data_IF_041370954326
#
_entry.id   IF_041370954326
#
_cell.length_a   1.000
_cell.length_b   1.000
_cell.length_c   1.000
_cell.angle_alpha   90.00
_cell.angle_beta   90.00
_cell.angle_gamma   90.00
#
_symmetry.space_group_name_H-M   'P 1'
#
loop_
_entity.id
_entity.type
_entity.pdbx_description
1 polymer ?
#
# COMPACT_ATOMS: atom_id res chain seq x y z
N UNK A 1 -17.61 -7.09 -49.40
CA UNK A 1 -17.50 -8.69 -48.15
C UNK A 1 -15.90 -8.26 -48.11
N UNK A 2 -15.77 -8.00 -46.22
CA UNK A 2 -14.85 -8.07 -45.77
C UNK A 2 -14.89 -9.15 -44.52
N UNK A 3 -14.70 -10.01 -44.26
CA UNK A 3 -14.57 -10.75 -43.29
C UNK A 3 -14.37 -10.25 -41.86
N UNK A 4 -14.86 -9.36 -41.45
CA UNK A 4 -13.54 -9.21 -40.00
C UNK A 4 -14.42 -10.29 -38.68
N UNK A 5 -13.54 -11.43 -38.72
CA UNK A 5 -13.97 -12.28 -38.17
C UNK A 5 -13.98 -12.03 -36.15
N UNK A 6 -14.25 -12.94 -35.34
CA UNK A 6 -14.09 -12.29 -34.04
C UNK A 6 -12.76 -12.04 -33.58
N UNK A 7 -12.12 -11.88 -32.37
CA UNK A 7 -10.73 -11.34 -32.31
C UNK A 7 -10.92 -12.34 -31.69
N UNK A 8 -9.32 -12.92 -31.30
CA UNK A 8 -8.92 -14.56 -31.29
C UNK A 8 -8.94 -14.34 -29.52
N UNK A 9 -9.59 -15.41 -29.38
CA UNK A 9 -10.43 -15.83 -27.80
C UNK A 9 -9.62 -16.91 -27.02
N UNK A 10 -8.33 -16.47 -26.64
CA UNK A 10 -7.90 -17.60 -26.38
C UNK A 10 -6.13 -17.06 -25.67
N UNK A 11 -6.82 -16.10 -24.56
CA UNK A 11 -5.31 -15.49 -23.56
C UNK A 11 -5.59 -15.91 -21.96
N UNK A 12 -5.39 -16.96 -22.06
CA UNK A 12 -4.96 -17.43 -20.46
C UNK A 12 -3.57 -16.69 -19.83
N UNK A 13 -3.66 -15.26 -20.05
CA UNK A 13 -3.05 -14.67 -18.99
C UNK A 13 -2.48 -14.68 -17.88
N UNK A 14 -1.67 -15.97 -17.49
CA UNK A 14 -0.97 -16.32 -16.49
C UNK A 14 0.43 -15.02 -16.43
N UNK A 15 0.62 -14.25 -15.85
CA UNK A 15 1.05 -13.00 -15.66
C UNK A 15 2.15 -13.95 -14.20
N UNK A 16 2.57 -15.59 -14.54
CA UNK A 16 3.51 -15.93 -13.06
C UNK A 16 4.88 -14.69 -14.03
N UNK A 17 5.14 -13.77 -12.54
CA UNK A 17 6.27 -13.00 -12.48
C UNK A 17 6.95 -13.67 -11.14
N UNK A 18 8.00 -14.77 -10.95
CA UNK A 18 8.43 -14.97 -9.77
C UNK A 18 9.15 -14.35 -9.04
N UNK A 19 8.60 -13.14 -8.76
CA UNK A 19 9.64 -12.06 -7.68
C UNK A 19 8.98 -10.82 -7.62
N UNK A 20 7.47 -11.17 -7.76
CA UNK A 20 6.61 -9.69 -7.10
C UNK A 20 5.39 -10.93 -6.57
N UNK A 21 4.56 -10.15 -5.64
CA UNK A 21 3.23 -11.27 -5.30
C UNK A 21 2.12 -10.17 -6.48
N UNK A 22 2.35 -10.74 -6.96
CA UNK A 22 1.78 -10.37 -8.25
C UNK A 22 0.80 -11.88 -8.65
N UNK A 23 -0.83 -11.34 -8.13
CA UNK A 23 -2.01 -12.10 -8.41
C UNK A 23 -1.88 -12.36 -9.79
N UNK A 24 -1.70 -13.35 -9.84
CA UNK A 24 -2.42 -14.31 -11.40
C UNK A 24 -3.66 -13.89 -11.94
N UNK A 25 -3.98 -13.15 -13.31
CA UNK A 25 -5.28 -13.21 -13.01
C UNK A 25 -5.76 -13.88 -14.41
N UNK A 26 -6.64 -14.87 -14.02
CA UNK A 26 -7.12 -16.37 -14.60
C UNK A 26 -8.46 -15.98 -15.08
N UNK A 27 -8.50 -15.88 -16.52
CA UNK A 27 -10.02 -15.84 -17.29
C UNK A 27 -10.51 -17.26 -17.71
N UNK A 28 -11.51 -17.49 -17.15
CA UNK A 28 -12.20 -18.98 -18.00
C UNK A 28 -13.51 -18.44 -18.64
N UNK A 29 -13.37 -19.40 -19.68
CA UNK A 29 -15.13 -18.87 -20.41
C UNK A 29 -15.61 -20.52 -20.62
N UNK A 30 -16.60 -21.08 -20.41
CA UNK A 30 -17.63 -21.92 -20.73
C UNK A 30 -17.24 -22.58 -21.89
N UNK A 31 -16.69 -21.91 -23.07
CA UNK A 31 -16.35 -22.03 -24.20
C UNK A 31 -15.33 -22.70 -25.03
N UNK A 32 -14.31 -22.31 -23.85
CA UNK A 32 -13.27 -22.80 -24.09
C UNK A 32 -12.06 -23.90 -23.54
N UNK A 33 -13.00 -24.59 -22.52
CA UNK A 33 -12.55 -25.00 -21.09
C UNK A 33 -13.31 -26.04 -20.22
N UNK A 34 -13.18 -27.11 -19.86
CA UNK A 34 -13.62 -28.29 -18.95
C UNK A 34 -13.15 -28.34 -17.53
N UNK A 35 -14.81 -27.81 -17.09
CA UNK A 35 -14.61 -27.35 -15.45
C UNK A 35 -13.71 -28.17 -14.58
N UNK A 36 -13.64 -29.54 -15.15
CA UNK A 36 -12.49 -30.89 -14.16
C UNK A 36 -11.03 -30.34 -14.66
N UNK A 37 -10.52 -29.96 -15.77
CA UNK A 37 -9.18 -28.96 -15.85
C UNK A 37 -9.19 -28.02 -14.84
N UNK A 38 -10.38 -26.94 -15.07
CA UNK A 38 -10.20 -25.79 -14.46
C UNK A 38 -9.80 -25.59 -13.13
N UNK A 39 -10.21 -26.98 -12.80
CA UNK A 39 -10.45 -27.36 -11.20
C UNK A 39 -8.52 -27.68 -10.50
N UNK A 40 -8.67 -28.62 -11.72
CA UNK A 40 -7.26 -29.42 -11.67
C UNK A 40 -6.45 -28.27 -11.46
N UNK A 41 -6.21 -27.14 -12.29
CA UNK A 41 -5.12 -26.19 -12.52
C UNK A 41 -5.16 -25.76 -11.63
N UNK A 42 -6.33 -24.97 -10.52
CA UNK A 42 -6.32 -23.91 -9.56
C UNK A 42 -5.94 -25.01 -8.58
N UNK A 43 -5.90 -26.32 -8.18
CA UNK A 43 -5.90 -27.05 -6.63
C UNK A 43 -4.32 -27.36 -7.17
N UNK A 44 -3.58 -27.25 -8.19
CA UNK A 44 -2.09 -27.83 -8.64
C UNK A 44 -0.99 -26.68 -7.78
N UNK A 45 -2.09 -25.29 -7.98
CA UNK A 45 -1.27 -24.17 -7.62
C UNK A 45 -0.75 -24.39 -6.33
N UNK A 46 0.40 -23.77 -6.04
CA UNK A 46 0.78 -24.07 -4.66
C UNK A 46 -0.30 -23.34 -3.59
N UNK A 47 0.09 -23.52 -2.41
CA UNK A 47 -0.76 -22.68 -1.37
C UNK A 47 0.09 -21.09 -0.88
N UNK A 48 1.26 -21.23 -1.73
CA UNK A 48 1.65 -19.60 -1.82
C UNK A 48 1.45 -18.76 -2.91
N UNK A 49 0.77 -19.70 -3.82
CA UNK A 49 0.30 -18.58 -4.86
C UNK A 49 -1.01 -17.80 -5.15
N UNK A 50 -1.33 -17.10 -5.32
CA UNK A 50 -2.25 -16.00 -5.51
C UNK A 50 -3.27 -15.77 -6.25
N UNK A 51 -4.27 -15.74 -6.78
CA UNK A 51 -5.52 -15.99 -7.93
C UNK A 51 -6.32 -14.95 -7.67
N UNK A 52 -6.61 -14.58 -8.77
CA UNK A 52 -7.82 -13.42 -8.82
C UNK A 52 -8.90 -14.19 -9.69
N UNK A 53 -9.55 -14.70 -9.91
CA UNK A 53 -10.22 -15.14 -11.11
C UNK A 53 -11.42 -14.54 -11.94
N UNK A 54 -11.45 -14.69 -12.98
CA UNK A 54 -12.60 -13.86 -13.63
C UNK A 54 -12.91 -15.43 -14.52
N UNK A 55 -14.74 -15.66 -14.32
CA UNK A 55 -15.30 -16.61 -14.45
C UNK A 55 -16.44 -16.39 -15.50
N UNK A 56 -17.23 -16.68 -15.98
CA UNK A 56 -18.17 -16.85 -16.99
C UNK A 56 -19.45 -17.09 -16.54
N UNK A 57 -20.84 -16.82 -16.42
CA UNK A 57 -22.22 -17.41 -15.23
C UNK A 57 -22.42 -18.36 -14.92
N UNK A 58 -21.98 -19.61 -15.94
CA UNK A 58 -22.69 -20.57 -16.05
C UNK A 58 -21.01 -21.71 -15.86
N UNK A 59 -19.82 -21.16 -15.92
CA UNK A 59 -19.00 -21.97 -15.68
C UNK A 59 -18.69 -21.58 -13.78
N UNK A 60 -18.93 -20.45 -13.47
CA UNK A 60 -18.69 -19.84 -12.38
C UNK A 60 -19.93 -20.98 -11.25
N UNK A 61 -20.96 -20.96 -11.56
CA UNK A 61 -22.33 -21.76 -11.18
C UNK A 61 -21.48 -23.03 -10.66
N UNK A 62 -20.44 -23.97 -11.53
CA UNK A 62 -20.23 -24.99 -11.39
C UNK A 62 -18.88 -25.34 -10.77
N UNK A 63 -17.77 -24.53 -10.97
CA UNK A 63 -16.87 -24.39 -10.54
C UNK A 63 -16.73 -23.58 -8.96
N UNK A 64 -17.14 -22.42 -8.78
CA UNK A 64 -16.86 -21.94 -7.42
C UNK A 64 -17.09 -22.83 -6.27
N UNK A 65 -18.28 -23.54 -6.48
CA UNK A 65 -18.33 -24.51 -5.47
C UNK A 65 -17.21 -25.02 -4.57
N UNK A 66 -16.42 -25.71 -5.81
CA UNK A 66 -15.36 -26.58 -5.32
C UNK A 66 -14.27 -25.56 -5.26
N UNK A 67 -13.96 -24.78 -5.57
CA UNK A 67 -12.56 -23.71 -5.61
C UNK A 67 -12.53 -22.67 -4.51
N UNK A 68 -13.59 -22.07 -3.99
CA UNK A 68 -13.69 -21.03 -3.02
C UNK A 68 -13.28 -21.00 -1.82
N UNK A 69 -13.37 -22.36 -1.28
CA UNK A 69 -12.12 -23.07 0.02
C UNK A 69 -10.81 -22.76 -0.15
N UNK A 70 -10.45 -22.66 -1.22
CA UNK A 70 -8.74 -22.49 -1.82
C UNK A 70 -8.18 -21.36 -1.05
N UNK A 71 -7.32 -21.46 -0.62
CA UNK A 71 -6.41 -20.07 0.04
C UNK A 71 -5.55 -19.64 -0.68
N UNK A 72 -5.52 -20.35 -2.16
CA UNK A 72 -5.00 -19.97 -3.58
C UNK A 72 -5.63 -18.93 -4.18
N UNK A 73 -7.01 -18.95 -4.18
CA UNK A 73 -8.06 -18.37 -4.44
C UNK A 73 -8.05 -16.82 -3.23
N UNK A 74 -7.89 -15.66 -4.18
CA UNK A 74 -8.52 -14.34 -3.54
C UNK A 74 -9.63 -14.05 -3.58
N UNK A 75 -10.19 -13.72 -5.07
CA UNK A 75 -11.28 -13.09 -5.33
C UNK A 75 -11.70 -13.82 -6.75
N UNK A 76 -12.92 -13.71 -6.95
CA UNK A 76 -13.55 -14.42 -8.06
C UNK A 76 -14.56 -13.10 -8.47
N UNK A 77 -14.66 -12.93 -9.89
CA UNK A 77 -15.58 -12.01 -10.45
C UNK A 77 -16.03 -13.01 -11.70
N UNK A 78 -17.84 -12.45 -12.04
CA UNK A 78 -18.56 -13.49 -13.02
C UNK A 78 -18.62 -12.49 -13.91
N UNK A 79 -18.04 -12.83 -14.70
CA UNK A 79 -18.49 -12.16 -16.18
C UNK A 79 -19.31 -12.50 -16.90
N UNK A 80 -20.77 -11.72 -16.55
CA UNK A 80 -22.23 -12.60 -17.30
C UNK A 80 -23.24 -12.06 -18.14
N UNK A 81 -23.68 -11.75 -19.39
CA UNK A 81 -24.82 -10.86 -19.40
C UNK A 81 -25.75 -10.90 -18.87
N UNK A 82 -26.64 -11.95 -17.60
CA UNK A 82 -27.90 -12.22 -17.06
C UNK A 82 -27.31 -12.14 -15.98
N UNK A 83 -27.11 -10.99 -15.41
CA UNK A 83 -26.78 -10.33 -13.45
C UNK A 83 -27.63 -11.50 -12.74
N UNK A 84 -28.99 -10.93 -13.04
CA UNK A 84 -30.05 -11.82 -11.98
C UNK A 84 -29.82 -13.28 -11.45
N UNK A 85 -29.94 -14.20 -12.50
CA UNK A 85 -30.02 -15.19 -12.20
C UNK A 85 -28.44 -15.43 -11.36
N UNK A 86 -27.34 -15.24 -11.93
CA UNK A 86 -25.96 -15.30 -11.23
C UNK A 86 -25.74 -14.83 -9.81
N UNK A 87 -26.28 -13.59 -9.23
CA UNK A 87 -26.49 -12.78 -8.47
C UNK A 87 -27.24 -13.79 -7.17
N UNK A 88 -28.06 -14.90 -7.76
CA UNK A 88 -28.62 -15.51 -6.70
C UNK A 88 -27.82 -16.78 -6.33
N UNK A 89 -26.84 -17.16 -6.76
CA UNK A 89 -26.11 -18.09 -6.60
C UNK A 89 -24.50 -17.66 -5.98
N UNK A 90 -24.13 -16.37 -6.13
CA UNK A 90 -22.84 -15.91 -6.13
C UNK A 90 -22.91 -15.23 -4.45
N UNK A 91 -24.24 -14.79 -4.05
CA UNK A 91 -23.70 -14.32 -2.44
C UNK A 91 -23.62 -15.18 -1.56
N UNK A 92 -24.23 -16.46 -2.23
CA UNK A 92 -23.15 -17.60 -1.17
C UNK A 92 -22.09 -17.27 -0.69
N UNK A 93 -21.09 -17.30 -1.67
CA UNK A 93 -19.70 -17.38 -1.53
C UNK A 93 -18.44 -15.67 -1.60
N UNK A 94 -18.56 -15.80 -0.15
CA UNK A 94 -17.85 -14.56 0.58
C UNK A 94 -16.46 -14.09 -0.86
N UNK A 95 -16.12 -15.04 -1.44
CA UNK A 95 -14.80 -14.68 -2.43
C UNK A 95 -15.08 -14.34 -3.52
N UNK A 96 -16.68 -14.15 -4.13
CA UNK A 96 -17.35 -13.37 -5.41
C UNK A 96 -17.22 -12.23 -4.75
N UNK A 97 -16.92 -11.55 -5.58
CA UNK A 97 -17.11 -9.75 -5.49
C UNK A 97 -18.10 -9.07 -6.12
N UNK A 98 -18.28 -9.76 -7.41
CA UNK A 98 -19.37 -8.72 -7.95
C UNK A 98 -19.93 -10.01 -9.52
N UNK A 99 -21.27 -9.79 -9.73
CA UNK A 99 -21.73 -10.08 -10.87
C UNK A 99 -21.26 -8.87 -12.04
N UNK A 100 -21.02 -8.96 -12.99
CA UNK A 100 -20.85 -7.96 -14.04
C UNK A 100 -20.80 -8.28 -15.19
N UNK A 101 -21.44 -7.46 -15.97
CA UNK A 101 -21.73 -7.80 -17.42
C UNK A 101 -20.82 -6.52 -19.16
N UNK A 102 -20.31 -5.68 -18.18
CA UNK A 102 -19.44 -4.85 -18.45
C UNK A 102 -18.01 -4.84 -18.78
N UNK A 103 -17.05 -4.93 -19.88
CA UNK A 103 -15.74 -5.11 -19.34
C UNK A 103 -15.57 -3.89 -18.30
N UNK A 104 -15.57 -2.69 -19.25
CA UNK A 104 -14.98 -1.46 -18.31
C UNK A 104 -15.93 -1.53 -17.08
N UNK A 105 -16.79 -2.10 -16.45
CA UNK A 105 -17.15 -2.45 -15.41
C UNK A 105 -16.48 -3.28 -14.49
N UNK A 106 -16.15 -4.23 -15.20
CA UNK A 106 -15.00 -5.39 -14.80
C UNK A 106 -13.73 -4.84 -14.19
N UNK A 107 -13.38 -4.51 -15.42
CA UNK A 107 -11.31 -3.51 -15.06
C UNK A 107 -12.04 -2.77 -13.76
N UNK A 108 -12.64 -1.83 -14.12
CA UNK A 108 -12.72 -0.98 -13.09
C UNK A 108 -13.37 -1.22 -11.61
N UNK A 109 -13.77 -2.40 -11.54
CA UNK A 109 -13.71 -2.97 -10.32
C UNK A 109 -12.74 -3.70 -9.79
N UNK A 110 -11.95 -4.38 -10.78
CA UNK A 110 -10.74 -5.68 -10.52
C UNK A 110 -9.95 -4.32 -9.84
N UNK A 111 -9.88 -3.14 -10.65
CA UNK A 111 -8.79 -1.78 -10.11
C UNK A 111 -9.02 -1.22 -8.99
N UNK A 112 -10.18 -1.02 -8.64
CA UNK A 112 -10.66 -0.29 -7.53
C UNK A 112 -10.58 -1.83 -6.09
N UNK A 113 -10.94 -3.27 -6.41
CA UNK A 113 -10.26 -3.98 -5.47
C UNK A 113 -9.27 -4.09 -5.05
N UNK A 114 -8.19 -4.08 -6.33
CA UNK A 114 -6.55 -4.02 -6.23
C UNK A 114 -5.97 -2.84 -5.83
N UNK A 115 -6.55 -1.56 -5.42
CA UNK A 115 -6.14 -0.63 -4.66
C UNK A 115 -6.50 -0.83 -3.62
N UNK A 116 -7.79 -1.47 -3.06
CA UNK A 116 -8.37 -1.84 -1.77
C UNK A 116 -7.09 -2.78 -1.16
N UNK A 117 -6.72 -3.77 -1.71
CA UNK A 117 -5.50 -4.51 -0.97
C UNK A 117 -4.19 -4.02 -1.18
N UNK A 118 -4.16 -3.21 -1.92
CA UNK A 118 -2.60 -2.36 -2.12
C UNK A 118 -2.84 -1.76 -0.57
N UNK A 119 -3.74 -0.72 -0.24
CA UNK A 119 -3.92 0.24 1.28
C UNK A 119 -3.77 -1.15 2.41
N UNK A 120 -4.98 -1.87 2.28
CA UNK A 120 -4.54 -3.30 3.40
C UNK A 120 -3.38 -3.98 3.51
N UNK A 121 -3.01 -4.89 2.32
CA UNK A 121 -1.52 -5.32 2.48
C UNK A 121 -0.28 -4.86 2.75
N UNK A 122 -0.21 -3.02 2.89
CA UNK A 122 0.91 -2.36 3.26
C UNK A 122 0.97 -2.44 4.33
N UNK A 123 2.19 -3.28 4.46
CA UNK A 123 2.56 -2.98 5.94
C UNK A 123 3.07 -2.06 6.86
N UNK A 124 3.10 -1.90 8.03
CA UNK A 124 3.20 -0.92 8.77
C UNK A 124 4.83 -0.70 9.37
N UNK A 125 5.30 -0.41 8.31
CA UNK A 125 6.86 -0.25 8.70
C UNK A 125 7.15 0.94 9.70
N UNK A 126 7.55 0.24 11.05
CA UNK A 126 7.85 1.62 11.82
C UNK A 126 8.84 1.27 13.10
N UNK A 127 9.42 2.33 13.18
CA UNK A 127 10.02 2.41 14.50
C UNK A 127 9.43 2.70 15.96
N UNK A 128 9.39 2.18 17.26
CA UNK A 128 8.98 3.03 18.31
C UNK A 128 10.20 3.31 19.26
N UNK A 129 9.69 4.40 19.97
CA UNK A 129 10.95 5.48 20.51
C UNK A 129 9.95 5.48 22.21
N UNK A 130 10.74 4.76 23.10
CA UNK A 130 10.65 4.54 24.07
C UNK A 130 10.51 5.67 25.27
N UNK A 131 10.00 6.63 25.66
CA UNK A 131 10.39 7.34 26.92
C UNK A 131 10.49 7.65 28.35
N UNK A 132 10.16 6.21 28.89
CA UNK A 132 11.05 5.83 29.96
C UNK A 132 11.75 4.68 30.11
N UNK A 133 12.54 5.02 29.16
CA UNK A 133 14.01 3.88 29.37
C UNK A 133 14.96 5.20 30.64
N UNK A 134 14.85 4.91 31.43
CA UNK A 134 15.51 5.59 32.93
C UNK A 134 16.81 5.87 32.32
N UNK A 135 17.24 7.11 33.20
CA UNK A 135 19.00 7.35 33.12
C UNK A 135 19.79 6.53 33.25
N UNK A 136 20.36 6.25 31.92
CA UNK A 136 21.75 5.49 31.43
C UNK A 136 22.10 4.33 31.05
N UNK A 137 20.77 3.61 29.97
CA UNK A 137 21.00 2.77 29.33
C UNK A 137 19.94 2.68 27.89
N UNK A 138 19.98 3.32 26.71
CA UNK A 138 19.67 2.72 25.22
C UNK A 138 20.06 3.06 24.36
N UNK A 139 21.19 2.99 23.83
CA UNK A 139 21.93 2.98 22.53
C UNK A 139 22.03 1.56 21.66
N UNK A 140 20.91 0.64 22.55
CA UNK A 140 20.72 -0.80 22.35
C UNK A 140 20.21 -1.66 21.34
N UNK A 141 19.27 -0.57 20.77
CA UNK A 141 18.83 -1.18 19.38
C UNK A 141 17.38 -0.45 19.28
N UNK A 142 16.22 -0.13 19.85
CA UNK A 142 15.26 0.22 19.48
C UNK A 142 15.16 1.59 19.55
N UNK A 143 15.70 2.67 20.53
CA UNK A 143 15.71 3.79 20.39
C UNK A 143 16.63 4.07 19.40
N UNK A 144 18.17 3.28 19.01
CA UNK A 144 19.08 3.48 18.06
C UNK A 144 18.56 3.47 16.56
N UNK A 145 17.59 2.62 16.39
CA UNK A 145 17.17 2.73 15.17
C UNK A 145 15.88 3.84 14.61
N UNK A 146 15.50 4.19 15.95
CA UNK A 146 14.97 5.40 15.42
C UNK A 146 15.14 6.53 15.22
N UNK A 147 16.53 7.00 15.77
CA UNK A 147 17.17 7.84 15.55
C UNK A 147 18.34 7.81 14.11
N UNK A 148 18.79 6.38 13.95
CA UNK A 148 18.85 6.28 12.86
C UNK A 148 18.23 6.65 11.37
N UNK A 149 17.16 6.31 11.21
CA UNK A 149 16.42 6.43 10.30
C UNK A 149 15.82 8.45 10.32
N UNK A 150 15.70 8.36 11.50
CA UNK A 150 15.58 10.53 11.53
C UNK A 150 16.85 11.01 10.84
N UNK A 151 17.94 10.23 10.96
CA UNK A 151 19.24 10.89 10.51
C UNK A 151 18.98 10.69 9.36
N UNK A 152 19.09 9.28 8.38
CA UNK A 152 18.85 8.67 7.28
C UNK A 152 18.25 9.71 6.40
N UNK A 153 17.13 9.85 6.79
CA UNK A 153 16.06 10.80 6.24
C UNK A 153 16.58 12.31 6.09
N UNK A 154 16.82 12.94 7.06
CA UNK A 154 17.25 14.62 7.24
C UNK A 154 18.50 14.45 5.61
N UNK A 155 19.23 13.26 6.08
CA UNK A 155 20.78 13.16 5.11
C UNK A 155 20.23 13.12 3.56
N UNK A 156 19.29 12.75 3.00
CA UNK A 156 18.62 12.19 2.10
C UNK A 156 18.07 13.57 1.22
N UNK A 157 17.36 14.29 2.62
CA UNK A 157 16.51 15.35 2.14
C UNK A 157 17.65 16.71 1.91
N UNK A 158 18.58 16.74 2.24
CA UNK A 158 19.64 17.60 2.13
C UNK A 158 20.78 17.40 0.78
N UNK A 159 20.91 15.97 0.47
CA UNK A 159 21.96 15.41 -0.59
C UNK A 159 21.45 15.94 -1.96
N UNK A 160 22.18 16.49 -2.71
CA UNK A 160 21.75 16.72 -4.11
C UNK A 160 21.73 15.47 -5.10
N UNK A 161 21.29 15.53 -5.39
CA UNK A 161 20.70 14.18 -7.02
C UNK A 161 22.06 14.87 -8.34
N UNK A 162 22.42 13.73 -8.58
CA UNK A 162 23.00 13.86 -10.01
C UNK A 162 22.22 13.01 -11.10
N UNK A 163 22.63 13.66 -12.49
CA UNK A 163 21.72 12.73 -13.50
C UNK A 163 21.90 11.39 -13.57
N UNK A 164 23.36 11.05 -12.98
CA UNK A 164 23.64 9.49 -12.96
C UNK A 164 23.03 9.12 -12.38
N UNK A 165 22.12 9.33 -11.22
CA UNK A 165 21.58 8.57 -10.33
C UNK A 165 20.28 8.03 -10.67
N UNK A 166 19.55 8.80 -11.39
CA UNK A 166 18.31 8.60 -12.62
C UNK A 166 18.52 7.61 -13.12
N UNK A 167 19.30 7.54 -14.05
CA UNK A 167 19.60 6.87 -15.33
C UNK A 167 20.56 5.46 -14.55
N UNK A 168 20.75 5.25 -12.96
CA UNK A 168 21.05 4.07 -12.72
C UNK A 168 19.66 3.34 -12.13
N UNK A 169 18.84 4.11 -11.31
CA UNK A 169 17.20 3.71 -10.47
C UNK A 169 16.31 3.37 -11.98
N UNK A 170 16.14 3.77 -12.94
CA UNK A 170 15.91 3.25 -14.34
C UNK A 170 16.33 2.16 -14.55
N UNK A 171 17.91 2.14 -14.94
CA UNK A 171 18.54 1.07 -15.27
C UNK A 171 18.18 -0.43 -14.29
N UNK A 172 18.18 -0.73 -13.07
CA UNK A 172 17.40 -1.19 -11.97
C UNK A 172 16.34 -1.91 -11.92
N UNK A 173 15.64 -0.51 -12.44
CA UNK A 173 14.07 -1.10 -12.55
C UNK A 173 13.39 -1.26 -13.65
N UNK A 174 14.20 -1.67 -15.09
CA UNK A 174 14.04 -2.12 -16.39
C UNK A 174 14.39 -3.39 -15.94
N UNK A 175 15.73 -4.01 -15.22
CA UNK A 175 16.55 -4.99 -15.25
C UNK A 175 15.21 -5.83 -13.93
N UNK A 176 14.86 -5.34 -13.13
CA UNK A 176 13.70 -6.16 -12.38
C UNK A 176 12.25 -6.57 -13.20
N UNK A 177 12.33 -5.29 -13.87
CA UNK A 177 10.56 -5.69 -14.22
C UNK A 177 10.97 -6.24 -15.68
N UNK A 178 11.87 -6.95 -16.39
CA UNK A 178 12.39 -7.60 -16.80
C UNK A 178 11.33 -8.79 -17.82
N UNK A 179 10.47 -8.66 -18.65
CA UNK A 179 9.56 -9.29 -19.04
C UNK A 179 7.95 -8.49 -18.76
N UNK A 180 7.90 -7.93 -18.10
CA UNK A 180 7.03 -7.03 -17.71
C UNK A 180 6.51 -6.00 -18.55
N UNK A 181 5.88 -6.51 -19.70
CA UNK A 181 5.58 -4.71 -20.94
C UNK A 181 4.69 -3.65 -20.31
N UNK A 182 4.15 -4.19 -18.93
CA UNK A 182 2.90 -2.69 -18.62
C UNK A 182 3.87 -2.17 -17.53
N UNK A 183 4.68 -2.60 -16.73
CA UNK A 183 5.81 -2.20 -16.11
C UNK A 183 7.24 -1.43 -17.01
N UNK A 184 7.17 -2.13 -18.13
CA UNK A 184 8.49 -1.20 -19.00
C UNK A 184 7.59 -0.30 -20.16
N UNK A 185 6.87 -0.24 -19.71
CA UNK A 185 5.84 1.30 -20.74
C UNK A 185 6.04 2.37 -19.57
N UNK A 186 5.33 1.61 -18.40
CA UNK A 186 5.30 2.97 -17.32
C UNK A 186 6.68 3.65 -16.98
N UNK A 187 7.78 2.61 -16.86
CA UNK A 187 9.14 3.49 -16.89
C UNK A 187 9.49 4.26 -18.06
N UNK A 188 9.31 3.77 -19.63
CA UNK A 188 9.42 4.83 -20.67
C UNK A 188 8.77 5.89 -20.21
N UNK A 189 7.66 5.93 -20.09
CA UNK A 189 6.78 7.38 -19.93
C UNK A 189 7.76 8.33 -18.47
N UNK A 190 8.04 7.35 -17.64
CA UNK A 190 8.12 8.02 -16.41
C UNK A 190 9.86 8.78 -17.23
N UNK A 191 10.66 8.17 -18.10
CA UNK A 191 11.90 8.56 -18.14
C UNK A 191 12.04 9.43 -18.97
N UNK A 192 10.63 9.73 -19.79
CA UNK A 192 10.19 10.63 -21.02
C UNK A 192 9.58 12.01 -20.35
N UNK A 193 8.57 11.83 -19.17
CA UNK A 193 7.66 12.49 -18.98
C UNK A 193 7.62 13.61 -17.40
N UNK A 194 8.97 12.30 -17.39
CA UNK A 194 8.90 12.94 -15.16
C UNK A 194 9.12 14.48 -15.22
N UNK A 195 8.22 14.89 -14.51
CA UNK A 195 8.85 16.54 -13.97
C UNK A 195 8.39 16.87 -12.00
N UNK A 196 9.29 17.66 -11.61
CA UNK A 196 9.04 17.77 -10.33
C UNK A 196 7.89 17.82 -9.92
N UNK A 197 6.92 19.19 -10.29
CA UNK A 197 5.63 19.08 -10.39
C UNK A 197 4.27 17.82 -10.13
N UNK A 198 4.49 17.00 -10.81
CA UNK A 198 4.38 15.53 -11.57
C UNK A 198 4.00 14.50 -10.36
N UNK A 199 5.66 14.55 -9.33
CA UNK A 199 5.69 13.42 -8.65
C UNK A 199 4.71 12.94 -7.26
N UNK A 200 3.60 13.38 -7.17
CA UNK A 200 2.72 13.04 -6.27
C UNK A 200 1.72 11.88 -6.85
N UNK A 201 1.35 12.10 -8.45
CA UNK A 201 0.82 12.07 -9.17
C UNK A 201 1.70 10.35 -9.52
N UNK A 202 2.81 10.58 -9.86
CA UNK A 202 3.38 9.27 -10.12
C UNK A 202 3.53 8.37 -8.93
N UNK A 203 3.42 8.78 -7.34
CA UNK A 203 3.51 8.17 -5.85
C UNK A 203 1.97 7.74 -6.15
N UNK A 204 0.75 8.20 -6.91
CA UNK A 204 -0.10 8.15 -6.47
C UNK A 204 -0.71 6.63 -7.33
N UNK A 205 -0.15 6.85 -8.27
CA UNK A 205 -0.27 5.35 -9.30
C UNK A 205 0.09 4.37 -9.20
N UNK A 206 -0.79 3.37 -9.44
CA UNK A 206 -0.29 1.94 -9.54
C UNK A 206 0.97 1.54 -10.42
N UNK A 207 2.39 2.11 -10.28
CA UNK A 207 3.78 1.81 -11.15
C UNK A 207 4.76 1.69 -10.43
N UNK A 208 6.11 1.07 -11.22
CA UNK A 208 6.95 0.66 -10.83
C UNK A 208 7.41 1.80 -9.33
N UNK A 209 6.69 2.84 -9.60
CA UNK A 209 7.23 4.52 -8.60
C UNK A 209 7.25 4.02 -7.58
N UNK A 210 5.89 3.99 -7.19
CA UNK A 210 4.86 3.65 -6.15
C UNK A 210 5.66 2.55 -5.33
N UNK A 211 5.69 1.01 -5.73
CA UNK A 211 5.83 -0.24 -5.67
C UNK A 211 7.42 -0.52 -5.17
N UNK A 212 8.41 0.35 -5.86
CA UNK A 212 9.91 0.23 -5.86
C UNK A 212 10.25 0.82 -3.98
N UNK A 213 9.94 2.16 -4.68
CA UNK A 213 9.90 3.53 -3.54
C UNK A 213 9.28 2.84 -2.10
N UNK A 214 8.35 2.18 -1.94
CA UNK A 214 7.78 1.77 -0.55
C UNK A 214 8.25 0.32 -0.29
N UNK A 215 8.76 -0.15 -1.28
CA UNK A 215 9.70 -1.52 -1.03
C UNK A 215 10.83 -0.98 -0.53
N UNK A 216 12.04 -0.42 -1.13
CA UNK A 216 12.89 0.06 -1.20
C UNK A 216 12.87 0.87 1.01
N UNK A 217 12.09 1.03 1.29
CA UNK A 217 11.85 2.36 2.45
C UNK A 217 11.46 1.22 3.77
N UNK A 218 10.30 0.09 3.04
CA UNK A 218 10.29 -1.14 4.29
C UNK A 218 11.27 -1.93 4.48
N UNK A 219 12.16 -2.22 3.24
CA UNK A 219 13.30 -3.32 3.77
C UNK A 219 15.08 -2.48 3.56
N UNK A 220 14.71 -1.10 3.92
CA UNK A 220 15.57 -0.30 4.26
C UNK A 220 17.02 -0.55 2.89
N UNK A 221 16.44 -0.52 2.27
CA UNK A 221 17.30 -0.80 1.10
C UNK A 221 18.11 0.76 0.70
N UNK A 222 18.81 1.28 1.24
CA UNK A 222 19.66 2.13 1.35
C UNK A 222 20.11 2.71 -0.03
N UNK A 223 20.61 1.48 -0.77
CA UNK A 223 20.85 2.24 -2.35
C UNK A 223 19.97 2.44 -3.19
N UNK A 224 18.96 1.61 -2.89
CA UNK A 224 17.59 2.20 -3.77
C UNK A 224 17.15 3.49 -3.13
N UNK A 225 16.82 3.46 -1.94
CA UNK A 225 16.49 4.42 -1.46
C UNK A 225 16.91 6.20 -1.67
N UNK A 226 18.80 6.01 -1.54
CA UNK A 226 19.57 7.30 -2.49
C UNK A 226 19.19 7.27 -3.63
N UNK A 227 19.14 6.36 -4.41
CA UNK A 227 18.86 6.72 -5.76
C UNK A 227 17.44 7.59 -5.87
N UNK A 228 16.05 7.56 -4.89
CA UNK A 228 14.68 7.68 -5.14
C UNK A 228 15.00 9.30 -4.46
N UNK A 229 16.14 10.06 -3.93
CA UNK A 229 16.41 10.73 -2.99
C UNK A 229 16.23 12.09 -3.47
N UNK A 230 16.02 12.31 -5.15
CA UNK A 230 15.52 13.42 -5.96
C UNK A 230 14.38 13.76 -5.87
N UNK A 231 13.44 12.44 -6.07
CA UNK A 231 11.84 12.13 -5.83
C UNK A 231 11.40 12.53 -4.79
N UNK A 232 12.11 11.65 -3.48
CA UNK A 232 11.84 12.27 -2.36
C UNK A 232 11.72 13.60 -1.81
N UNK A 233 12.75 14.56 -2.28
CA UNK A 233 12.46 15.62 -2.42
C UNK A 233 11.63 16.29 -2.70
N UNK A 234 11.52 16.00 -4.12
CA UNK A 234 10.14 16.35 -5.14
C UNK A 234 8.87 16.66 -4.13
N UNK A 235 8.69 15.09 -4.17
CA UNK A 235 7.32 15.18 -2.83
C UNK A 235 7.44 15.79 -1.51
N UNK A 236 8.85 16.39 -0.94
CA UNK A 236 8.47 16.52 0.09
C UNK A 236 8.02 18.31 -0.05
N UNK A 237 8.37 19.16 -1.22
CA UNK A 237 8.13 19.87 -1.55
C UNK A 237 6.68 20.29 -2.19
N UNK A 238 6.66 19.43 -2.60
CA UNK A 238 4.79 19.66 -2.97
C UNK A 238 4.34 18.87 -2.00
N UNK A 239 4.47 18.04 -0.92
CA UNK A 239 3.55 18.33 0.38
C UNK A 239 3.63 19.52 1.31
N UNK A 240 4.18 20.34 0.95
CA UNK A 240 4.33 21.47 1.62
C UNK A 240 4.09 22.61 1.48
N UNK A 241 4.17 22.54 -0.03
CA UNK A 241 3.43 23.46 -0.43
C UNK A 241 1.37 23.18 -1.08
N UNK A 242 1.06 21.82 -0.83
CA UNK A 242 -0.30 21.51 -0.51
C UNK A 242 -0.54 21.31 1.03
N UNK A 243 0.23 22.16 1.79
CA UNK A 243 0.06 21.33 3.40
C UNK A 243 -1.51 21.89 3.85
N UNK A 244 -1.97 21.17 4.15
CA UNK A 244 -3.22 21.29 4.95
C UNK A 244 -2.85 22.35 5.88
N UNK A 245 -3.92 23.51 6.24
CA UNK A 245 -4.09 24.55 6.96
C UNK A 245 -4.57 24.28 7.55
N UNK A 246 -5.55 23.31 8.12
CA UNK A 246 -6.31 23.26 9.38
C UNK A 246 -5.93 22.14 10.01
N UNK A 247 -5.98 21.57 11.53
CA UNK A 247 -5.93 20.54 12.12
C UNK A 247 -7.05 19.43 11.33
N UNK A 248 -6.67 18.22 10.94
CA UNK A 248 -7.84 16.97 10.53
C UNK A 248 -7.38 16.02 11.03
N UNK A 249 -8.59 14.88 11.08
CA UNK A 249 -8.36 13.63 11.77
C UNK A 249 -8.27 12.38 10.63
N UNK A 250 -7.56 11.99 10.07
CA UNK A 250 -7.42 10.71 8.80
C UNK A 250 -7.19 9.61 9.49
N UNK A 251 -7.84 8.53 8.63
CA UNK A 251 -8.19 7.30 8.68
C UNK A 251 -7.49 6.28 8.00
N UNK A 252 -6.94 5.02 8.15
CA UNK A 252 -6.05 3.87 7.57
C UNK A 252 -6.66 2.59 8.09
N UNK A 253 -7.38 1.81 7.25
CA UNK A 253 -7.30 0.19 7.83
C UNK A 253 -6.37 -0.39 7.03
N UNK A 254 -5.70 -1.47 7.76
CA UNK A 254 -4.96 -2.11 7.53
C UNK A 254 -5.36 -3.98 8.24
N UNK A 255 -4.22 -4.89 7.44
CA UNK A 255 -4.56 -5.81 8.53
C UNK A 255 -2.92 -6.11 9.25
N UNK A 256 -2.61 -6.69 10.51
CA UNK A 256 -1.52 -6.52 11.20
C UNK A 256 -1.40 -7.93 11.84
N UNK A 257 -0.47 -8.61 12.45
CA UNK A 257 -0.37 -9.92 12.93
C UNK A 257 -1.21 -9.91 14.44
N UNK A 258 -1.77 -10.51 15.28
CA UNK A 258 -1.42 -10.44 16.90
C UNK A 258 -0.93 -10.30 17.26
N UNK A 259 0.61 -10.50 17.06
CA UNK A 259 1.72 -10.01 17.68
C UNK A 259 2.18 -8.56 17.95
N UNK A 260 2.30 -8.27 16.45
CA UNK A 260 2.43 -6.55 16.00
C UNK A 260 1.45 -5.88 16.94
N UNK A 261 0.22 -6.27 16.90
CA UNK A 261 -0.41 -5.77 17.34
C UNK A 261 -0.30 -5.57 18.82
N UNK A 262 -0.26 -6.89 19.80
CA UNK A 262 0.73 -7.15 20.85
C UNK A 262 1.58 -5.75 21.40
N UNK A 263 2.24 -5.74 20.54
CA UNK A 263 3.78 -5.04 20.44
C UNK A 263 3.50 -3.35 20.68
N UNK A 264 2.07 -2.97 19.87
CA UNK A 264 1.62 -1.99 20.02
C UNK A 264 1.42 -1.71 21.13
N UNK A 265 0.22 -2.15 21.58
CA UNK A 265 -0.58 -2.23 22.73
C UNK A 265 0.17 -1.57 24.08
N UNK A 266 1.46 -2.55 24.13
CA UNK A 266 2.51 -2.77 24.91
C UNK A 266 2.89 -1.03 24.70
N UNK A 267 3.37 -0.44 23.62
CA UNK A 267 3.61 0.64 23.51
C UNK A 267 3.07 1.95 23.93
N UNK A 268 1.71 2.27 24.00
CA UNK A 268 0.66 2.74 24.65
C UNK A 268 1.62 4.31 25.55
N UNK A 269 1.40 5.14 24.92
CA UNK A 269 2.03 6.69 25.30
C UNK A 269 2.95 6.82 24.50
N UNK A 270 4.11 6.17 24.22
CA UNK A 270 5.00 5.99 23.26
C UNK A 270 4.92 7.19 22.00
N UNK A 271 6.50 6.82 21.39
CA UNK A 271 6.30 7.55 20.54
C UNK A 271 6.44 6.76 18.92
N UNK A 272 5.64 6.21 17.74
CA UNK A 272 6.30 5.62 16.40
C UNK A 272 6.79 6.57 16.09
N UNK A 273 7.62 6.33 14.74
CA UNK A 273 8.35 7.12 13.78
C UNK A 273 8.06 5.79 12.39
N UNK A 274 7.31 6.30 11.44
CA UNK A 274 6.81 5.73 10.21
C UNK A 274 7.94 5.74 9.23
N UNK A 275 8.51 4.56 8.49
CA UNK A 275 9.49 5.31 7.81
C UNK A 275 9.35 5.04 6.36
N UNK A 276 8.38 4.52 6.05
CA UNK A 276 7.74 4.92 4.86
C UNK A 276 6.58 6.44 4.67
N UNK A 277 6.71 6.91 3.23
CA UNK A 277 5.39 7.53 3.38
C UNK A 277 4.07 6.81 4.03
N UNK A 278 3.03 7.25 4.75
CA UNK A 278 1.95 7.22 5.03
C UNK A 278 0.78 7.72 4.62
N UNK A 279 0.57 6.61 3.90
CA UNK A 279 -1.24 6.80 2.95
C UNK A 279 -2.24 6.98 3.71
N UNK A 280 -3.44 8.10 4.02
CA UNK A 280 -4.53 7.56 4.80
C UNK A 280 -5.49 8.48 4.25
N UNK A 281 -6.89 8.01 4.70
CA UNK A 281 -8.38 9.05 3.85
C UNK A 281 -8.35 9.93 5.14
N UNK A 282 -8.82 11.35 4.33
CA UNK A 282 -9.75 12.13 5.51
C UNK A 282 -10.98 11.81 5.46
N UNK A 283 -11.44 10.63 4.54
CA UNK A 283 -13.10 10.39 4.92
C UNK A 283 -12.77 9.03 5.56
N UNK A 284 -14.10 8.97 7.24
CA UNK A 284 -13.71 7.76 7.74
C UNK A 284 -14.71 6.67 7.14
N UNK A 285 -15.28 6.91 5.99
CA UNK A 285 -16.33 6.32 5.80
C UNK A 285 -15.33 5.12 4.54
N UNK A 286 -14.79 6.31 3.82
CA UNK A 286 -14.04 5.91 2.97
C UNK A 286 -12.58 4.64 3.26
N UNK A 287 -12.25 4.83 4.39
CA UNK A 287 -11.63 4.16 5.23
C UNK A 287 -12.11 3.21 5.76
N UNK A 288 -13.08 2.56 6.42
CA UNK A 288 -14.07 2.07 7.00
C UNK A 288 -14.45 0.79 5.78
N UNK A 289 -15.02 1.47 4.66
CA UNK A 289 -15.61 0.54 3.61
C UNK A 289 -14.31 -0.65 3.18
N UNK A 290 -12.99 -0.49 3.62
CA UNK A 290 -12.01 -1.43 3.23
C UNK A 290 -12.06 -2.66 4.24
N UNK A 291 -12.91 -2.56 5.32
CA UNK A 291 -13.40 -3.55 6.31
C UNK A 291 -13.93 -4.45 5.94
N UNK A 292 -15.14 -4.13 4.74
CA UNK A 292 -16.00 -5.36 4.17
C UNK A 292 -15.09 -6.39 3.37
N UNK A 293 -13.81 -6.18 3.09
CA UNK A 293 -12.92 -6.43 1.99
C UNK A 293 -12.74 -7.38 2.48
N UNK A 294 -12.02 -7.94 3.73
CA UNK A 294 -10.92 -8.43 5.03
C UNK A 294 -11.67 -10.18 4.47
N UNK A 295 -10.44 -11.09 3.49
CA UNK A 295 -10.56 -12.21 3.53
C UNK A 295 -10.30 -12.47 4.63
N UNK A 296 -10.77 -13.45 6.34
CA UNK A 296 -10.44 -13.84 7.44
C UNK A 296 -9.13 -14.64 6.96
N UNK A 297 -8.08 -14.75 7.55
CA UNK A 297 -7.08 -15.42 7.18
C UNK A 297 -6.25 -15.41 9.08
N UNK A 298 -6.28 -16.66 9.04
CA UNK A 298 -5.70 -16.71 10.30
C UNK A 298 -4.50 -16.34 10.78
N UNK A 299 -4.63 -15.86 12.15
CA UNK A 299 -3.58 -14.52 13.14
C UNK A 299 -3.55 -12.77 11.93
N UNK A 300 -4.45 -12.78 11.13
CA UNK A 300 -4.70 -11.37 11.08
C UNK A 300 -5.53 -10.76 11.69
N UNK A 301 -5.71 -9.50 12.39
CA UNK A 301 -6.62 -8.24 12.79
C UNK A 301 -6.96 -7.32 11.83
N UNK A 302 -7.87 -7.10 12.07
CA UNK A 302 -8.04 -5.63 10.88
C UNK A 302 -7.76 -4.54 11.92
N UNK A 303 -7.33 -3.35 11.63
CA UNK A 303 -7.03 -2.53 12.61
C UNK A 303 -7.10 -1.18 11.88
N UNK A 304 -7.63 -0.25 12.37
CA UNK A 304 -8.24 1.12 12.08
C UNK A 304 -7.10 1.99 12.71
N UNK A 305 -6.35 2.41 11.89
CA UNK A 305 -5.43 4.23 12.45
C UNK A 305 -6.43 5.55 12.38
N UNK A 306 -6.81 6.01 13.46
CA UNK A 306 -7.31 7.04 13.88
C UNK A 306 -6.58 8.39 13.63
N UNK A 307 -5.89 8.81 13.09
CA UNK A 307 -5.16 10.14 13.44
C UNK A 307 -4.87 11.59 13.46
N UNK A 308 -4.51 12.33 14.54
CA UNK A 308 -5.24 13.54 15.01
C UNK A 308 -3.33 14.46 13.77
N UNK A 309 -3.77 14.59 13.45
CA UNK A 309 -3.04 15.27 12.59
C UNK A 309 -3.28 17.34 12.81
N UNK A 310 -2.38 17.72 13.15
CA UNK A 310 -2.05 19.40 13.29
C UNK A 310 -1.07 19.97 12.28
N UNK A 311 -1.58 20.80 11.33
CA UNK A 311 -0.57 21.18 10.40
C UNK A 311 0.71 22.10 11.34
N UNK A 312 0.38 23.10 12.37
CA UNK A 312 1.19 23.74 12.61
C UNK A 312 1.98 23.41 13.81
N UNK A 313 2.13 21.73 14.06
CA UNK A 313 2.80 20.94 14.56
C UNK A 313 3.60 20.18 13.91
N UNK A 314 3.72 19.81 12.38
CA UNK A 314 4.47 19.50 11.29
C UNK A 314 5.18 20.25 10.37
N UNK A 315 5.85 21.08 11.04
CA UNK A 315 6.74 22.26 10.32
C UNK A 315 8.05 21.36 9.31
N UNK A 316 8.36 20.40 9.52
CA UNK A 316 9.46 19.90 9.10
C UNK A 316 8.75 18.30 8.44
N UNK A 317 7.94 17.88 8.92
CA UNK A 317 7.05 16.69 7.85
C UNK A 317 6.06 17.29 7.65
N UNK A 318 5.76 17.58 5.90
CA UNK A 318 4.98 18.36 5.79
C UNK A 318 3.69 16.91 5.71
N UNK A 319 2.26 17.22 5.78
CA UNK A 319 1.82 16.11 5.34
C UNK A 319 0.36 17.15 4.74
N UNK A 320 -0.03 16.51 3.12
CA UNK A 320 -1.19 17.08 2.49
C UNK A 320 -2.03 15.95 1.99
N UNK A 321 -3.23 16.98 1.38
CA UNK A 321 -4.38 15.92 0.15
C UNK A 321 -4.13 16.17 -0.35
N UNK A 322 -3.49 14.79 -1.27
CA UNK A 322 -3.21 15.07 -2.62
C UNK A 322 -4.37 14.32 -3.20
N UNK A 323 -5.35 14.91 -2.81
CA UNK A 323 -6.85 13.90 -4.20
C UNK A 323 -7.14 14.70 -5.30
N UNK A 324 -6.33 15.31 -5.35
CA UNK A 324 -6.59 16.26 -6.48
C UNK A 324 -5.31 15.77 -7.65
N UNK A 325 -4.50 14.64 -7.22
CA UNK A 325 -3.26 14.70 -7.86
C UNK A 325 -3.33 12.99 -8.02
N UNK A 326 -4.38 12.65 -6.88
CA UNK A 326 -4.37 10.51 -7.31
C UNK A 326 -5.01 10.30 -8.71
N UNK A 327 -4.54 9.18 -9.14
CA UNK A 327 -5.19 8.70 -10.21
C UNK A 327 -6.61 8.57 -9.91
N UNK A 328 -6.89 8.35 -8.73
CA UNK A 328 -8.40 7.96 -7.73
C UNK A 328 -8.69 8.74 -7.49
N UNK A 329 -9.87 9.04 -7.69
CA UNK A 329 -10.96 10.18 -7.48
C UNK A 329 -11.87 9.76 -6.64
N UNK A 330 -11.85 10.18 -5.22
CA UNK A 330 -12.76 10.24 -4.21
C UNK A 330 -12.27 9.49 -3.00
N UNK A 331 -10.52 9.11 -2.53
CA UNK A 331 -10.34 8.73 -1.41
C UNK A 331 -9.68 9.48 -0.78
N UNK A 332 -10.20 11.28 -0.84
CA UNK A 332 -9.82 11.40 -0.09
C UNK A 332 -8.26 11.72 0.39
N UNK A 333 -7.34 11.13 -0.41
CA UNK A 333 -6.31 10.48 0.31
C UNK A 333 -5.13 11.52 0.53
N UNK A 334 -4.55 11.88 1.62
CA UNK A 334 -3.91 12.34 2.83
C UNK A 334 -2.64 11.79 3.31
N UNK A 335 -1.54 12.33 2.53
CA UNK A 335 -0.51 11.45 2.73
C UNK A 335 0.86 12.15 3.54
N UNK A 336 1.24 11.91 4.73
CA UNK A 336 2.17 11.95 5.71
C UNK A 336 3.67 12.04 5.15
N UNK A 337 4.89 12.78 4.99
CA UNK A 337 5.99 13.05 5.15
C UNK A 337 6.82 11.51 5.60
N UNK A 338 7.49 11.12 5.10
CA UNK A 338 8.54 9.81 5.93
C UNK A 338 9.30 10.53 7.27
N UNK A 339 9.13 9.46 8.08
CA UNK A 339 10.03 10.31 9.33
C UNK A 339 8.61 11.08 10.14
N UNK A 340 7.61 10.90 9.51
CA UNK A 340 6.47 11.67 10.77
C UNK A 340 6.56 11.10 12.01
N UNK A 341 6.40 11.64 13.08
CA UNK A 341 6.32 10.99 14.32
C UNK A 341 5.02 11.02 14.84
N UNK A 342 4.37 9.95 15.33
CA UNK A 342 3.16 9.95 15.95
C UNK A 342 3.22 9.33 18.05
N UNK A 343 2.52 9.81 18.49
CA UNK A 343 1.84 9.88 19.96
C UNK A 343 1.16 8.53 19.63
N UNK A 344 0.91 7.23 20.12
CA UNK A 344 0.23 6.34 20.43
C UNK A 344 -0.21 6.51 21.85
N UNK A 345 -1.78 6.74 21.61
CA UNK A 345 -3.02 7.30 22.37
C UNK A 345 -3.49 6.08 23.30
N UNK A 346 -4.10 5.32 22.40
CA UNK A 346 -4.66 4.44 23.00
C UNK A 346 -4.97 3.14 21.85
N UNK A 347 -5.23 2.32 22.15
CA UNK A 347 -5.58 1.12 21.40
C UNK A 347 -6.86 0.29 21.91
N UNK A 348 -8.26 0.48 21.01
CA UNK A 348 -9.30 -0.16 21.91
C UNK A 348 -10.23 -1.40 20.71
N UNK A 349 -10.74 -2.04 21.10
CA UNK A 349 -11.61 -2.39 20.31
C UNK A 349 -13.00 -2.01 19.88
N UNK A 350 -13.21 -1.77 18.36
CA UNK A 350 -14.70 -0.87 18.30
C UNK A 350 -16.07 -1.58 19.30
N UNK A 351 -16.98 -0.86 19.04
CA UNK A 351 -18.25 -1.43 20.00
C UNK A 351 -18.78 -2.49 19.27
N UNK A 352 -18.70 -2.87 17.81
CA UNK A 352 -18.75 -3.94 17.33
C UNK A 352 -17.90 -5.62 17.51
N UNK A 353 -17.07 -5.01 17.62
CA UNK A 353 -16.11 -5.95 18.06
C UNK A 353 -15.15 -6.90 16.74
N UNK A 354 -15.34 -6.01 15.57
CA UNK A 354 -15.07 -6.52 14.13
C UNK A 354 -13.92 -5.61 14.17
N UNK A 355 -13.27 -4.60 14.46
CA UNK A 355 -11.72 -4.05 14.40
C UNK A 355 -11.32 -3.62 15.90
N UNK A 356 -10.16 -3.19 15.54
CA UNK A 356 -9.07 -2.31 16.48
C UNK A 356 -8.94 -0.95 16.00
N UNK A 357 -9.09 0.16 16.45
CA UNK A 357 -9.50 1.64 16.42
C UNK A 357 -8.12 1.87 17.05
N UNK A 358 -6.54 2.02 16.35
CA UNK A 358 -5.28 2.58 17.37
C UNK A 358 -5.71 4.23 16.73
N UNK A 359 -5.41 5.03 17.96
CA UNK A 359 -5.57 6.27 17.70
C UNK A 359 -3.99 6.60 18.37
N UNK A 360 -3.54 8.03 17.39
CA UNK A 360 -2.53 8.68 17.37
C UNK A 360 -2.81 9.99 16.81
N UNK A 361 -1.54 10.87 17.30
CA UNK A 361 -1.48 12.16 17.38
C UNK A 361 -0.59 12.49 16.72
N UNK A 362 -0.24 13.05 15.71
CA UNK A 362 0.97 13.66 15.30
C UNK A 362 1.70 14.87 15.98
N UNK A 363 2.95 14.39 16.08
CA UNK A 363 3.71 15.17 16.81
C UNK A 363 4.99 16.35 16.55
N UNK A 364 5.57 17.36 16.93
CA UNK A 364 6.92 17.93 16.38
C UNK A 364 7.83 17.37 17.27
N UNK A 365 8.88 17.03 16.28
CA UNK A 365 10.51 17.01 17.00
C UNK A 365 10.61 17.39 18.03
N UNK A 366 10.23 18.88 18.68
CA UNK A 366 10.32 19.76 20.01
C UNK A 366 9.09 19.29 21.18
N UNK A 367 8.57 18.22 20.87
CA UNK A 367 8.02 17.50 21.74
C UNK A 367 9.19 17.42 23.00
N UNK A 368 8.46 17.76 24.30
CA UNK A 368 9.18 17.30 25.35
C UNK A 368 10.17 16.08 25.11
N UNK A 369 9.72 14.65 25.23
CA UNK A 369 10.53 13.75 25.30
C UNK A 369 11.43 13.20 23.97
N UNK A 370 11.28 14.26 22.83
CA UNK A 370 11.91 14.34 21.55
C UNK A 370 13.42 15.45 21.15
N UNK A 371 12.39 16.55 22.01
CA UNK A 371 13.45 17.44 21.74
C UNK A 371 14.92 17.23 22.46
N UNK A 372 15.23 16.58 23.15
CA UNK A 372 16.81 16.18 23.92
C UNK A 372 17.50 15.32 23.10
N UNK A 373 16.18 14.03 22.67
CA UNK A 373 17.11 13.48 21.76
C UNK A 373 17.54 13.89 20.25
N UNK A 374 16.88 15.07 19.59
CA UNK A 374 16.98 15.69 18.62
C UNK A 374 18.33 16.68 18.35
N UNK A 375 18.15 17.33 20.06
CA UNK A 375 19.65 18.05 20.20
C UNK A 375 20.74 17.27 20.46
N UNK A 376 20.58 16.07 20.67
CA UNK A 376 22.08 15.44 21.09
C UNK A 376 22.51 15.01 19.76
N UNK A 377 21.46 14.13 18.85
CA UNK A 377 21.46 14.36 17.58
C UNK A 377 22.77 15.53 16.81
N UNK A 378 21.34 16.79 16.27
CA UNK A 378 22.14 18.31 16.04
C UNK A 378 23.89 17.80 16.52
N UNK A 379 24.20 18.02 17.73
CA UNK A 379 25.36 18.06 18.23
C UNK A 379 26.33 16.91 17.75
N UNK A 380 25.84 15.54 17.47
CA UNK A 380 27.11 14.62 17.16
C UNK A 380 26.67 15.03 15.08
N UNK A 381 26.08 15.38 14.36
CA UNK A 381 26.24 15.60 13.21
C UNK A 381 27.09 16.29 12.91
N UNK A 382 26.50 18.04 13.60
CA UNK A 382 27.36 19.37 13.26
C UNK A 382 29.08 19.16 14.05
N UNK A 383 29.67 18.41 14.50
CA UNK A 383 30.67 18.23 15.57
C UNK A 383 31.56 17.01 13.83
N UNK A 384 31.19 16.61 12.84
CA UNK A 384 31.76 16.11 11.54
C UNK A 384 32.11 17.21 10.89
N UNK A 385 32.09 18.41 11.00
CA UNK A 385 32.41 19.55 10.02
C UNK A 385 33.71 20.06 10.58
#
# INVERSE_FOLDING_TARGET
MANSGPPDRSLVVAANNQNVEIFSLVWLDQHVENVKKCQQYVEDLSSSDRVVMIVSGVLGQQIVPSIHKLEQVISIYVYCMNKERNKRWSKYFTKVKGVINEVDGLVSQIRADRQIQRNLNEPFSHNLFHVNCGNGTSTSGINGKFIFSQVLIDCILRIKSKEEDKKELITCCKQYYAGNCMEMNHLDEFEKNYSPDKVLWWYSRESFFYNVLNRALRNENIHIIFLFREFICDIYHQLKKYQVKTPITTYRCQLMSSDELKTLNASVGNFISVNSFFSSSASAKEARSFIHTFLIRDNLEPVLFEIAADPNVAINKPFADISIFSEFNGEYEVVFMLGSIFRLNSIRRSSDNKLWVIQMTLCSEDTHGLKEVFLHIKKVICRGR
#
